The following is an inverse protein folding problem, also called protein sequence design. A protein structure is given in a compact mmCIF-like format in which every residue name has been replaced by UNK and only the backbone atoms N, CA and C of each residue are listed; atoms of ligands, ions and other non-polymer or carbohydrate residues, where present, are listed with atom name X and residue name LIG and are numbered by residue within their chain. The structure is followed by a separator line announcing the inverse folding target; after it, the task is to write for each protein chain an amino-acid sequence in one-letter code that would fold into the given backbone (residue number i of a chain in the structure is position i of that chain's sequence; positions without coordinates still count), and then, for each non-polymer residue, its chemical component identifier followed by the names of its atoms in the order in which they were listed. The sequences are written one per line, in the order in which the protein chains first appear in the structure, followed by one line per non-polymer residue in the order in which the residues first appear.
data_IF_810153213327
#
_entry.id   IF_810153213327
#
_cell.length_a   1.000
_cell.length_b   1.000
_cell.length_c   1.000
_cell.angle_alpha   90.00
_cell.angle_beta   90.00
_cell.angle_gamma   90.00
#
_symmetry.space_group_name_H-M   'P 1'
#
loop_
_entity.id
_entity.type
_entity.pdbx_description
1 polymer ?
#
# COMPACT_ATOMS: atom_id res chain seq x y z
N UNK A 1 13.74 -12.52 11.44
CA UNK A 1 12.55 -11.46 10.82
C UNK A 1 12.87 -9.80 11.63
N UNK A 2 12.88 -9.96 12.70
CA UNK A 2 13.27 -8.65 13.45
C UNK A 2 14.73 -7.55 12.73
N UNK A 3 15.51 -8.22 12.55
CA UNK A 3 16.94 -7.74 12.32
C UNK A 3 16.63 -7.16 10.78
N UNK A 4 16.03 -7.61 9.88
CA UNK A 4 15.66 -7.30 8.90
C UNK A 4 15.02 -6.28 8.43
N UNK A 5 13.96 -6.26 9.63
CA UNK A 5 12.94 -5.44 9.51
C UNK A 5 13.12 -3.87 10.02
N UNK A 6 14.60 -3.97 10.93
CA UNK A 6 14.62 -3.35 11.69
C UNK A 6 13.65 -2.44 12.45
N UNK A 7 13.40 -3.61 13.20
CA UNK A 7 12.12 -3.36 14.11
C UNK A 7 12.38 -3.52 15.60
N UNK A 8 11.80 -2.49 16.28
CA UNK A 8 11.65 -2.50 17.28
C UNK A 8 10.60 -3.28 18.41
N UNK A 9 9.58 -3.71 17.80
CA UNK A 9 9.07 -4.56 18.67
C UNK A 9 9.62 -5.93 17.95
N UNK A 10 9.31 -6.59 18.97
CA UNK A 10 9.78 -8.25 18.65
C UNK A 10 8.69 -9.15 18.12
N UNK A 11 9.47 -10.08 17.27
CA UNK A 11 8.64 -11.53 16.28
C UNK A 11 8.26 -12.48 17.09
N UNK A 12 7.44 -12.84 17.07
CA UNK A 12 7.37 -14.44 17.71
C UNK A 12 8.37 -15.42 16.76
N UNK A 13 8.39 -15.45 15.50
CA UNK A 13 8.83 -15.91 14.39
C UNK A 13 8.67 -16.36 13.66
N UNK A 14 7.00 -16.51 13.41
CA UNK A 14 6.07 -16.90 12.77
C UNK A 14 5.76 -16.54 11.28
N UNK A 15 6.12 -17.60 9.74
CA UNK A 15 5.62 -17.13 9.14
C UNK A 15 4.37 -16.52 8.08
N UNK A 16 4.57 -15.28 7.47
CA UNK A 16 2.92 -14.75 7.39
C UNK A 16 2.24 -15.95 6.63
N UNK A 17 2.06 -17.01 6.03
CA UNK A 17 1.51 -18.10 5.58
C UNK A 17 0.51 -18.43 7.08
N UNK A 18 1.38 -18.65 7.96
CA UNK A 18 1.03 -19.47 9.56
C UNK A 18 0.06 -18.25 9.90
N UNK A 19 0.86 -16.75 10.60
CA UNK A 19 0.16 -15.81 11.03
C UNK A 19 -1.26 -15.56 10.36
N UNK A 20 -1.64 -15.93 9.06
CA UNK A 20 -2.77 -15.83 8.14
C UNK A 20 -3.95 -16.52 8.87
N UNK A 21 -3.02 -17.87 8.39
CA UNK A 21 -4.16 -19.15 9.36
C UNK A 21 -4.34 -18.99 10.97
N UNK A 22 -3.46 -18.78 11.37
CA UNK A 22 -3.83 -18.29 12.56
C UNK A 22 -5.07 -17.46 12.95
N UNK A 23 -5.10 -16.19 12.28
CA UNK A 23 -5.62 -15.43 12.65
C UNK A 23 -7.23 -15.47 11.48
N UNK A 24 -7.57 -16.09 10.62
CA UNK A 24 -8.40 -16.40 10.13
C UNK A 24 -9.31 -17.69 10.45
N UNK A 25 -8.51 -18.44 11.23
CA UNK A 25 -9.00 -19.32 11.84
C UNK A 25 -9.47 -18.51 13.54
N UNK A 26 -8.95 -17.94 14.03
CA UNK A 26 -9.32 -17.20 15.65
C UNK A 26 -10.36 -16.29 14.94
N UNK A 27 -10.85 -15.53 13.66
CA UNK A 27 -11.45 -14.37 13.28
C UNK A 27 -12.87 -15.15 12.52
N UNK A 28 -12.75 -16.62 12.49
CA UNK A 28 -13.76 -17.53 12.03
C UNK A 28 -15.39 -17.38 12.00
N UNK A 29 -15.36 -16.71 13.59
CA UNK A 29 -16.25 -16.78 14.41
C UNK A 29 -16.80 -15.22 14.77
N UNK A 30 -15.75 -14.72 14.52
CA UNK A 30 -15.82 -12.99 14.66
C UNK A 30 -17.27 -12.49 14.11
N UNK A 31 -18.13 -12.28 14.82
CA UNK A 31 -19.60 -11.25 14.59
C UNK A 31 -19.71 -9.45 15.14
N UNK A 32 -19.52 -9.08 13.87
CA UNK A 32 -19.43 -7.63 14.65
C UNK A 32 -20.92 -7.02 14.38
N UNK A 33 -21.05 -6.04 15.54
CA UNK A 33 -22.93 -5.30 15.13
C UNK A 33 -22.59 -4.27 14.23
N UNK A 34 -21.53 -3.70 14.13
CA UNK A 34 -21.79 -2.62 13.22
C UNK A 34 -19.96 -2.43 12.59
N UNK A 35 -20.27 -1.51 11.33
CA UNK A 35 -18.59 -0.95 10.70
C UNK A 35 -17.84 -0.39 11.95
N UNK A 36 -18.30 0.24 12.58
CA UNK A 36 -17.50 0.79 13.54
C UNK A 36 -17.17 0.13 14.82
N UNK A 37 -17.70 -0.87 15.23
CA UNK A 37 -17.49 -2.13 15.83
C UNK A 37 -16.30 -2.81 15.20
N UNK A 38 -16.47 -3.04 14.32
CA UNK A 38 -15.47 -3.67 13.51
C UNK A 38 -13.72 -3.05 13.00
N UNK A 39 -13.91 -1.76 12.98
CA UNK A 39 -13.36 -0.68 12.95
C UNK A 39 -12.46 -0.28 14.12
N UNK A 40 -13.23 -0.65 15.77
CA UNK A 40 -12.68 -0.65 16.81
C UNK A 40 -11.55 -1.70 17.18
N UNK A 41 -12.39 -2.75 17.01
CA UNK A 41 -11.87 -4.03 17.16
C UNK A 41 -10.35 -4.56 16.12
N UNK A 42 -10.12 -4.01 15.53
CA UNK A 42 -9.20 -4.27 14.10
C UNK A 42 -7.86 -2.78 14.96
N UNK A 43 -8.43 -1.98 15.02
CA UNK A 43 -7.65 -0.87 15.92
C UNK A 43 -7.31 -1.60 17.18
N UNK A 44 -7.77 -2.14 18.26
CA UNK A 44 -7.71 -2.62 19.30
C UNK A 44 -6.38 -3.75 19.16
N UNK A 45 -6.58 -4.39 18.38
CA UNK A 45 -5.69 -5.59 17.97
C UNK A 45 -4.19 -4.90 17.61
N UNK A 46 -4.47 -3.74 16.57
CA UNK A 46 -3.09 -3.33 16.04
C UNK A 46 -2.30 -2.15 17.24
N UNK A 47 -3.11 -1.91 17.93
CA UNK A 47 -3.02 -0.93 18.96
C UNK A 47 -2.36 -1.85 20.55
N UNK A 48 -3.00 -2.49 20.67
CA UNK A 48 -2.46 -3.43 21.47
C UNK A 48 -1.71 -4.71 21.26
N UNK A 49 -1.50 -4.59 19.94
CA UNK A 49 0.03 -5.43 19.46
C UNK A 49 1.35 -5.47 20.58
N UNK A 50 1.96 -6.52 20.90
CA UNK A 50 3.21 -6.97 21.51
C UNK A 50 4.47 -7.12 20.75
N UNK A 51 3.94 -8.09 19.93
CA UNK A 51 4.29 -8.85 18.83
C UNK A 51 4.92 -7.96 17.47
N UNK A 52 5.22 -8.07 15.97
CA UNK A 52 5.03 -7.62 14.89
C UNK A 52 3.53 -8.72 14.09
N UNK A 53 3.94 -9.76 14.67
CA UNK A 53 3.00 -10.51 13.71
C UNK A 53 1.57 -10.47 14.12
N UNK A 54 1.23 -9.83 15.37
CA UNK A 54 0.15 -8.94 15.81
C UNK A 54 -0.67 -8.46 15.09
N UNK A 55 -0.02 -7.50 14.59
CA UNK A 55 0.18 -6.15 13.37
C UNK A 55 -0.46 -6.56 11.79
N UNK A 56 0.30 -8.34 11.47
CA UNK A 56 -0.33 -8.65 10.33
C UNK A 56 -2.27 -9.15 10.74
N UNK A 57 -1.84 -10.24 11.59
CA UNK A 57 -3.49 -10.30 12.12
C UNK A 57 -4.39 -9.11 11.89
N UNK A 58 -4.26 -7.76 12.54
CA UNK A 58 -5.07 -6.96 12.33
C UNK A 58 -5.46 -6.85 11.12
N UNK A 59 -4.19 -6.73 10.54
CA UNK A 59 -4.58 -6.77 8.85
C UNK A 59 -4.98 -7.34 8.30
N UNK A 60 -5.04 -8.79 8.33
CA UNK A 60 -6.23 -9.77 8.25
C UNK A 60 -6.86 -9.60 8.57
N UNK A 61 -7.49 -9.20 9.64
CA UNK A 61 -9.04 -8.91 9.88
C UNK A 61 -9.43 -7.67 8.97
N UNK A 62 -8.57 -6.55 8.85
CA UNK A 62 -8.69 -5.99 7.84
C UNK A 62 -9.26 -6.00 6.54
N UNK A 63 -8.86 -6.83 6.31
CA UNK A 63 -8.63 -7.22 4.93
C UNK A 63 -10.04 -8.72 4.56
N UNK A 64 -10.24 -8.99 5.71
CA UNK A 64 -11.52 -9.57 5.40
C UNK A 64 -12.37 -9.71 4.52
N UNK A 65 -13.13 -10.39 3.74
CA UNK A 65 -13.90 -10.04 2.39
C UNK A 65 -15.52 -10.25 2.97
N UNK A 66 -15.66 -10.95 4.50
CA UNK A 66 -17.10 -10.85 5.16
C UNK A 66 -17.42 -9.33 5.48
N UNK A 67 -16.44 -8.62 5.95
CA UNK A 67 -16.07 -7.07 6.35
C UNK A 67 -15.94 -6.13 5.00
N UNK A 68 -16.16 -6.97 3.98
CA UNK A 68 -15.85 -5.98 2.66
C UNK A 68 -16.73 -4.62 2.49
N UNK A 69 -18.24 -4.79 2.61
CA UNK A 69 -18.57 -3.55 3.06
C UNK A 69 -18.84 -2.72 3.94
N UNK A 70 -17.72 -2.81 5.15
CA UNK A 70 -16.95 -2.15 5.89
C UNK A 70 -15.83 -0.87 5.37
N UNK A 71 -15.50 -1.84 4.34
CA UNK A 71 -13.96 -0.70 3.83
C UNK A 71 -14.64 0.65 2.51
N UNK A 72 -15.37 1.56 3.55
CA UNK A 72 -15.62 2.72 2.91
C UNK A 72 -15.07 4.08 3.53
N UNK A 73 -15.25 5.13 2.90
CA UNK A 73 -14.69 6.48 2.96
C UNK A 73 -14.08 6.79 4.40
N UNK A 74 -15.27 6.19 5.51
CA UNK A 74 -14.87 6.09 6.66
C UNK A 74 -13.79 5.51 7.88
N UNK A 75 -13.61 4.71 6.44
CA UNK A 75 -12.41 3.60 7.42
C UNK A 75 -10.89 4.18 6.98
N UNK A 76 -10.94 5.19 5.76
CA UNK A 76 -10.07 5.77 5.59
C UNK A 76 -9.25 6.10 7.57
N UNK A 77 -9.51 6.49 8.33
CA UNK A 77 -8.40 7.08 9.49
C UNK A 77 -7.75 5.84 10.10
N UNK A 78 -8.63 4.76 9.87
CA UNK A 78 -8.47 3.64 10.35
C UNK A 78 -7.07 3.38 9.90
N UNK A 79 -7.13 3.43 8.64
CA UNK A 79 -5.90 3.07 7.47
C UNK A 79 -4.83 3.98 7.84
N UNK A 80 -5.21 5.23 8.16
CA UNK A 80 -4.16 6.38 8.02
C UNK A 80 -3.41 6.02 9.62
N UNK A 81 -4.36 5.96 10.53
CA UNK A 81 -3.25 5.63 11.49
C UNK A 81 -2.25 4.34 11.51
N UNK A 82 -2.99 3.00 10.98
CA UNK A 82 -1.87 2.35 10.88
C UNK A 82 -0.71 2.28 10.06
N UNK A 83 -0.57 3.49 8.94
CA UNK A 83 0.48 3.67 8.03
C UNK A 83 1.06 4.59 8.88
N UNK A 84 0.90 5.14 9.80
CA UNK A 84 1.44 6.12 10.72
C UNK A 84 2.19 5.62 11.31
N UNK A 85 1.53 4.58 12.32
CA UNK A 85 2.00 4.13 13.55
C UNK A 85 2.99 2.80 13.14
N UNK A 86 2.37 2.32 11.83
CA UNK A 86 3.13 0.89 11.42
C UNK A 86 4.59 1.27 10.38
N UNK A 87 4.34 2.62 9.87
CA UNK A 87 5.71 3.37 9.48
C UNK A 87 6.74 2.53 8.96
N UNK A 88 6.37 1.35 8.57
CA UNK A 88 7.36 0.68 7.70
C UNK A 88 6.75 -0.26 6.24
N UNK A 89 7.66 -0.65 5.39
CA UNK A 89 6.99 -1.13 4.11
C UNK A 89 5.98 -2.16 4.43
N UNK A 90 6.27 -3.29 5.17
CA UNK A 90 5.64 -4.52 5.12
C UNK A 90 4.59 -4.31 5.34
N UNK A 91 4.35 -3.36 6.77
CA UNK A 91 2.39 -2.88 7.26
C UNK A 91 2.04 -2.04 6.06
N UNK A 92 3.13 -1.17 5.47
CA UNK A 92 1.87 0.31 4.33
C UNK A 92 2.06 -0.39 3.45
N UNK A 93 2.68 -1.09 2.82
CA UNK A 93 2.37 -2.00 1.17
C UNK A 93 1.12 -2.72 1.64
N UNK A 94 0.56 -3.24 2.82
CA UNK A 94 -0.37 -4.71 2.54
C UNK A 94 -1.64 -3.43 3.24
N UNK A 95 -1.00 -2.12 3.52
CA UNK A 95 -2.61 -1.29 4.24
C UNK A 95 -2.83 -0.74 2.21
N UNK A 96 -1.68 -0.43 1.72
CA UNK A 96 -2.14 0.41 0.54
C UNK A 96 -3.01 -0.84 -0.88
N UNK A 97 -2.60 -2.51 -0.43
CA UNK A 97 -3.58 -3.42 -0.85
C UNK A 97 -4.61 -3.07 -0.78
N UNK A 98 -5.31 -2.43 0.62
CA UNK A 98 -6.74 -2.69 1.10
C UNK A 98 -7.10 -1.17 0.78
N UNK A 99 -6.26 -0.29 0.89
CA UNK A 99 -6.88 0.86 0.76
C UNK A 99 -7.04 0.87 -1.24
N UNK A 100 -6.47 0.24 -2.32
CA UNK A 100 -6.33 -0.07 -3.59
C UNK A 100 -7.70 -0.79 -3.38
N UNK A 101 -8.37 -1.83 -3.07
CA UNK A 101 -9.94 -2.27 -3.12
C UNK A 101 -10.49 -1.05 -2.97
N UNK A 102 -10.24 -0.28 -2.02
CA UNK A 102 -11.39 0.86 -1.44
C UNK A 102 -11.45 1.69 -2.82
N UNK A 103 -10.37 2.22 -3.19
CA UNK A 103 -10.42 3.24 -4.23
C UNK A 103 -11.15 2.56 -5.75
N UNK A 104 -11.09 1.21 -5.60
CA UNK A 104 -11.88 0.62 -6.70
C UNK A 104 -13.26 0.64 -6.25
N UNK A 105 -13.95 0.40 -5.51
CA UNK A 105 -15.18 0.74 -4.87
C UNK A 105 -15.68 2.11 -5.21
N UNK A 106 -15.00 2.67 -4.42
CA UNK A 106 -15.19 3.93 -4.09
C UNK A 106 -14.47 5.06 -4.69
N UNK A 107 -13.96 5.31 -5.87
CA UNK A 107 -13.58 6.02 -6.68
C UNK A 107 -13.29 7.53 -6.78
N UNK A 108 -14.46 7.98 -6.12
CA UNK A 108 -14.62 9.40 -6.08
C UNK A 108 -14.09 10.24 -5.33
N UNK A 109 -14.52 9.36 -3.73
CA UNK A 109 -14.04 9.79 -2.55
C UNK A 109 -12.73 9.81 -1.97
N UNK A 110 -11.87 8.69 -2.89
CA UNK A 110 -10.46 8.00 -2.24
C UNK A 110 -9.70 8.68 -3.14
N UNK A 111 -9.85 8.85 -4.61
CA UNK A 111 -8.82 9.52 -5.45
C UNK A 111 -8.54 11.15 -4.82
N UNK A 112 -9.44 12.15 -4.28
CA UNK A 112 -9.27 13.19 -3.56
C UNK A 112 -8.03 12.77 -2.09
N UNK A 113 -8.36 11.56 -1.54
CA UNK A 113 -7.61 11.29 -0.60
C UNK A 113 -6.39 10.72 -0.89
N UNK A 114 -6.01 10.25 -2.05
CA UNK A 114 -4.81 9.49 -2.79
C UNK A 114 -4.11 10.68 -2.84
N UNK A 115 -4.68 11.81 -3.79
CA UNK A 115 -3.79 13.19 -4.01
C UNK A 115 -3.44 14.18 -2.47
N UNK A 116 -4.32 14.07 -1.61
CA UNK A 116 -3.64 14.78 -0.91
C UNK A 116 -2.46 13.95 -0.34
N UNK A 117 -2.52 12.50 0.09
CA UNK A 117 -1.80 11.76 0.70
C UNK A 117 -0.08 11.60 -0.32
N UNK A 118 -0.60 12.40 -1.48
CA UNK A 118 0.79 12.09 -3.02
C UNK A 118 1.62 13.48 -1.99
N UNK A 119 1.56 14.27 -1.40
CA UNK A 119 2.00 15.69 -0.98
C UNK A 119 2.00 16.16 0.33
N UNK A 120 1.91 15.10 1.43
CA UNK A 120 1.54 14.87 2.68
C UNK A 120 2.89 14.85 2.99
N UNK A 121 3.46 15.25 4.45
CA UNK A 121 4.79 15.67 5.28
C UNK A 121 5.26 13.84 5.23
N UNK A 122 4.15 13.02 5.89
CA UNK A 122 4.60 11.51 6.50
C UNK A 122 4.65 11.06 4.64
N UNK A 123 6.22 10.46 5.06
CA UNK A 123 6.38 9.72 3.46
C UNK A 123 5.92 8.23 3.05
N UNK A 124 4.87 7.72 4.08
CA UNK A 124 4.00 6.53 4.53
C UNK A 124 2.82 6.81 3.67
N UNK A 125 2.36 8.24 4.30
CA UNK A 125 0.87 8.26 3.38
C UNK A 125 1.20 8.46 1.77
N UNK A 126 2.47 9.32 0.99
CA UNK A 126 3.08 9.10 -0.18
C UNK A 126 3.66 7.81 -0.12
N UNK A 127 3.74 7.23 0.01
CA UNK A 127 3.96 5.74 -0.64
C UNK A 127 2.66 4.51 -0.79
N UNK A 128 1.78 5.19 -0.23
CA UNK A 128 0.69 4.56 -0.40
C UNK A 128 -0.24 4.92 -1.70
N UNK A 129 -0.12 6.56 -1.42
CA UNK A 129 -0.66 6.76 -2.79
C UNK A 129 -0.25 6.07 -3.94
N UNK A 130 1.09 6.69 -4.10
CA UNK A 130 1.81 5.75 -5.35
C UNK A 130 1.76 4.48 -5.66
N UNK A 131 1.63 3.19 -4.62
CA UNK A 131 1.71 2.34 -4.98
C UNK A 131 -0.25 1.64 -4.94
N UNK A 132 -1.10 2.10 -4.24
CA UNK A 132 -2.42 1.84 -4.23
C UNK A 132 -2.99 1.25 -5.48
N UNK A 133 -2.59 1.06 -6.94
CA UNK A 133 -3.03 0.87 -8.17
C UNK A 133 -1.93 -0.44 -8.11
N UNK A 134 -1.18 -0.56 -7.97
CA UNK A 134 -0.08 -2.02 -8.30
C UNK A 134 -0.87 -3.27 -8.69
N UNK A 135 -1.68 -3.94 -8.49
CA UNK A 135 -2.88 -4.63 -8.79
C UNK A 135 -3.64 -4.19 -9.91
N UNK A 136 -3.76 -3.00 -10.15
CA UNK A 136 -5.26 -2.63 -11.38
C UNK A 136 -5.19 -3.11 -12.66
N UNK A 137 -3.71 -3.26 -13.16
CA UNK A 137 -3.67 -3.85 -14.86
C UNK A 137 -4.32 -2.95 -15.71
N UNK A 138 -5.05 -3.33 -16.70
CA UNK A 138 -6.02 -2.63 -17.89
C UNK A 138 -6.86 -1.45 -16.52
N UNK A 139 -6.82 -1.43 -15.40
CA UNK A 139 -8.00 -0.72 -15.01
C UNK A 139 -7.09 0.21 -14.21
N UNK A 140 -6.14 0.47 -14.69
CA UNK A 140 -5.06 1.56 -13.90
C UNK A 140 -5.09 3.11 -14.39
N UNK A 141 -5.65 3.46 -13.28
CA UNK A 141 -5.85 5.52 -13.65
C UNK A 141 -4.40 5.88 -13.83
N UNK A 142 -3.73 5.66 -14.80
CA UNK A 142 -2.16 6.92 -15.32
C UNK A 142 -2.96 8.18 -14.71
N UNK A 143 -3.80 8.90 -14.91
CA UNK A 143 -3.98 10.39 -14.52
C UNK A 143 -3.99 10.63 -12.77
N UNK A 144 -4.27 9.64 -12.57
CA UNK A 144 -4.15 9.62 -10.93
C UNK A 144 -2.55 8.53 -10.72
N UNK A 145 -2.24 7.80 -11.24
CA UNK A 145 -0.80 7.53 -11.12
C UNK A 145 -0.12 8.84 -11.01
N UNK A 146 -0.02 9.07 -12.03
CA UNK A 146 0.99 10.11 -12.16
C UNK A 146 0.91 11.73 -11.36
N UNK A 147 -0.07 11.83 -11.22
CA UNK A 147 -0.79 13.01 -10.29
C UNK A 147 -0.31 12.45 -8.58
N UNK A 148 0.16 11.25 -8.44
CA UNK A 148 0.57 10.76 -6.71
C UNK A 148 2.42 10.61 -7.42
N UNK A 149 2.44 10.49 -8.57
CA UNK A 149 3.82 10.61 -8.37
C UNK A 149 4.95 11.75 -8.76
N UNK A 150 3.85 12.85 -9.39
CA UNK A 150 4.41 13.74 -9.79
C UNK A 150 5.11 15.06 -8.02
N UNK A 151 4.42 15.07 -7.26
CA UNK A 151 4.81 15.92 -5.96
C UNK A 151 6.54 14.84 -5.76
N UNK A 152 6.53 13.65 -6.09
CA UNK A 152 7.42 12.66 -5.44
C UNK A 152 8.79 12.60 -6.45
N UNK A 153 8.66 13.33 -7.67
CA UNK A 153 9.95 12.92 -8.46
C UNK A 153 11.09 13.38 -8.46
N UNK A 154 11.30 14.16 -7.58
CA UNK A 154 12.54 15.00 -7.19
C UNK A 154 13.37 14.48 -5.27
N UNK A 155 11.93 13.54 -4.75
CA UNK A 155 12.30 13.07 -3.60
C UNK A 155 13.54 12.06 -3.55
N UNK A 156 13.87 12.28 -2.29
CA UNK A 156 15.60 11.69 -2.02
C UNK A 156 15.32 10.74 -1.42
N UNK A 157 14.55 10.27 -0.78
CA UNK A 157 14.05 8.70 0.16
C UNK A 157 13.67 7.81 -1.05
N UNK A 158 14.73 6.67 -0.07
CA UNK A 158 14.87 5.67 -0.55
C UNK A 158 13.32 4.58 -1.35
N UNK A 159 12.34 4.67 0.00
CA UNK A 159 11.13 4.16 0.02
C UNK A 159 10.15 4.75 -1.26
N UNK A 160 10.28 6.38 -1.25
CA UNK A 160 9.43 6.84 -2.45
C UNK A 160 10.26 6.59 -3.42
N UNK A 161 11.70 6.53 -3.79
CA UNK A 161 12.14 6.19 -5.18
C UNK A 161 11.53 4.91 -5.61
N UNK A 162 11.74 3.80 -4.72
CA UNK A 162 11.19 2.46 -5.01
C UNK A 162 9.81 2.41 -5.31
N UNK A 163 8.73 3.34 -4.29
CA UNK A 163 7.40 3.31 -4.75
C UNK A 163 6.63 3.50 -6.34
N UNK A 164 7.90 4.57 -6.48
CA UNK A 164 7.60 5.09 -7.99
C UNK A 164 8.18 4.17 -9.07
N UNK A 165 8.86 3.76 -8.63
CA UNK A 165 9.69 2.46 -9.72
C UNK A 165 9.13 1.16 -9.91
N UNK A 166 8.13 0.86 -8.47
CA UNK A 166 7.46 -0.16 -8.58
C UNK A 166 6.17 0.03 -9.23
N UNK A 167 5.34 1.11 -9.12
CA UNK A 167 3.90 1.33 -9.12
C UNK A 167 4.36 1.25 -11.26
N UNK A 168 4.94 2.31 -11.23
CA UNK A 168 5.82 1.70 -13.36
C UNK A 168 6.04 0.67 -13.62
N UNK A 169 6.68 -0.10 -12.82
CA UNK A 169 6.88 -1.58 -12.82
C UNK A 169 6.23 -2.69 -13.02
N UNK A 170 4.95 -2.60 -12.02
CA UNK A 170 3.90 -3.29 -12.23
C UNK A 170 3.31 -2.91 -13.35
N UNK A 171 2.53 -1.31 -13.66
CA UNK A 171 2.23 -1.42 -14.78
C UNK A 171 2.98 -1.60 -16.45
N UNK A 172 3.74 -1.64 -16.31
CA UNK A 172 4.46 -2.09 -17.57
C UNK A 172 4.76 -3.64 -18.02
N UNK A 173 3.83 -4.50 -17.14
CA UNK A 173 2.89 -5.81 -17.87
C UNK A 173 1.53 -5.46 -18.39
N UNK A 174 1.15 -4.44 -18.53
CA UNK A 174 -0.04 -4.20 -18.98
C UNK A 174 0.37 -3.15 -20.36
N UNK A 175 1.16 -2.09 -20.08
CA UNK A 175 1.61 -1.30 -21.23
C UNK A 175 3.11 -0.89 -21.12
N UNK A 176 4.28 -2.12 -21.65
CA UNK A 176 5.53 -1.67 -21.53
C UNK A 176 5.93 -0.46 -22.21
N UNK A 177 5.12 0.34 -23.44
CA UNK A 177 5.00 0.88 -24.10
C UNK A 177 4.89 2.62 -23.62
N UNK A 178 3.67 2.69 -22.65
CA UNK A 178 3.43 3.57 -22.28
C UNK A 178 4.40 4.03 -20.71
N UNK A 179 4.76 2.90 -20.08
CA UNK A 179 5.84 2.97 -18.96
C UNK A 179 7.19 3.54 -19.57
N UNK A 180 7.58 3.08 -20.98
CA UNK A 180 9.02 3.53 -21.74
C UNK A 180 9.04 5.10 -21.71
N UNK A 181 7.69 5.54 -22.35
CA UNK A 181 7.55 6.52 -22.94
C UNK A 181 7.71 7.61 -21.50
N UNK A 182 7.04 7.30 -20.95
CA UNK A 182 6.90 7.96 -19.43
C UNK A 182 8.16 8.18 -18.60
N UNK A 183 9.53 7.19 -18.43
CA UNK A 183 10.77 7.21 -18.15
C UNK A 183 11.31 8.13 -19.10
N UNK A 184 11.35 7.94 -20.17
CA UNK A 184 11.66 9.09 -21.04
C UNK A 184 11.58 10.14 -20.94
N UNK A 185 10.46 11.05 -20.89
CA UNK A 185 9.96 12.38 -21.10
C UNK A 185 10.41 12.75 -19.16
N UNK A 186 10.45 11.72 -18.27
CA UNK A 186 11.05 12.43 -16.86
C UNK A 186 12.26 11.87 -17.06
N UNK A 187 13.01 11.76 -17.74
CA UNK A 187 14.43 11.28 -17.61
C UNK A 187 15.32 11.62 -16.65
N UNK A 188 15.06 13.49 -16.48
CA UNK A 188 16.08 14.02 -15.79
C UNK A 188 16.05 14.44 -14.61
N UNK A 189 14.18 14.06 -14.33
CA UNK A 189 13.34 14.14 -12.70
C UNK A 189 13.66 12.99 -12.06
N UNK A 190 13.36 11.91 -12.57
CA UNK A 190 13.09 10.50 -12.05
C UNK A 190 14.72 9.94 -11.77
N UNK A 191 14.72 9.65 -10.02
CA UNK A 191 16.08 8.91 -9.68
C UNK A 191 16.12 7.84 -10.64
N UNK A 192 17.75 7.55 -10.90
CA UNK A 192 18.06 6.47 -11.31
C UNK A 192 17.87 5.25 -11.05
N UNK A 193 17.65 5.26 -9.55
CA UNK A 193 16.87 4.13 -8.97
C UNK A 193 15.41 3.92 -9.22
N UNK A 194 14.62 4.80 -9.74
CA UNK A 194 13.33 4.86 -9.95
C UNK A 194 12.83 4.15 -11.09
N UNK A 195 14.20 4.94 -12.35
CA UNK A 195 14.26 4.93 -14.11
C UNK A 195 14.37 2.87 -13.83
N UNK A 196 15.51 2.17 -13.21
CA UNK A 196 16.17 1.19 -13.40
C UNK A 196 15.11 -0.22 -12.82
N UNK A 197 14.37 0.25 -11.85
CA UNK A 197 12.95 -0.34 -10.94
C UNK A 197 12.11 -0.12 -12.05
N UNK A 198 11.44 0.98 -12.40
CA UNK A 198 9.90 1.26 -14.02
C UNK A 198 10.44 -0.05 -15.01
N UNK A 199 11.61 -0.24 -15.51
CA UNK A 199 12.04 -0.62 -17.13
C UNK A 199 12.30 -1.63 -16.80
N UNK A 200 12.37 -2.25 -15.70
CA UNK A 200 13.05 -3.91 -15.28
C UNK A 200 11.87 -4.75 -16.33
N UNK A 201 10.65 -4.86 -16.63
CA UNK A 201 9.42 -5.18 -16.90
C UNK A 201 9.26 -5.51 -18.37
N UNK A 202 10.18 -3.73 -19.33
CA UNK A 202 9.92 -3.44 -20.57
C UNK A 202 10.77 -4.22 -21.12
N UNK A 203 10.66 -4.47 -22.01
CA UNK A 203 11.29 -5.16 -22.99
C UNK A 203 12.92 -4.45 -23.66
N UNK A 204 14.11 -4.92 -23.88
CA UNK A 204 15.33 -4.04 -24.17
C UNK A 204 15.04 -3.24 -25.07
N UNK A 205 14.91 -3.57 -26.89
CA UNK A 205 13.96 -3.08 -27.22
C UNK A 205 12.79 -1.50 -27.29
N UNK A 206 12.63 -1.43 -26.23
CA UNK A 206 11.70 -0.20 -25.51
C UNK A 206 12.81 0.61 -25.18
N UNK A 207 13.12 -0.19 -24.30
CA UNK A 207 13.82 0.92 -23.45
C UNK A 207 14.23 2.43 -23.42
#
# INVERSE_FOLDING_TARGET
MQAYMKSTMPYHGVRMPQVRAAAMSTFAKAEFKSCEEWRREVLAIWRGAKFREERYAAMVLAGDRRHAGCRAAESVPMFEEMIVTGAWWDHVDEVAHLIGDMLRAHQHELRPVMRSWSTDANMWKRRVAIICQISFKERTDLRLLYANIEPNLADREFFIRKAIGWALRSYAWTDPAEVARYVRENESRLSGLSRREALKNVPAGMR
#
